data_IF_166953454834
#
_entry.id   IF_166953454834
#
_cell.length_a   1.000
_cell.length_b   1.000
_cell.length_c   1.000
_cell.angle_alpha   90.00
_cell.angle_beta   90.00
_cell.angle_gamma   90.00
#
_symmetry.space_group_name_H-M   'P 1'
#
loop_
_entity.id
_entity.type
_entity.pdbx_description
1 polymer ?
#
# COMPACT_ATOMS: atom_id res chain seq x y z
N UNK A 1 9.26 12.24 28.17
CA UNK A 1 8.31 11.79 28.73
C UNK A 1 6.84 11.78 28.33
N UNK A 2 6.94 13.78 27.77
CA UNK A 2 5.27 14.05 27.19
C UNK A 2 5.29 13.41 25.82
N UNK A 3 5.99 13.02 25.05
CA UNK A 3 5.19 12.46 23.56
C UNK A 3 4.88 10.94 24.25
N UNK A 4 5.44 10.01 25.24
CA UNK A 4 4.68 9.01 25.05
C UNK A 4 3.38 8.51 25.56
N UNK A 5 2.99 9.83 26.90
CA UNK A 5 1.84 10.25 27.43
C UNK A 5 0.88 10.30 26.23
N UNK A 6 1.11 11.19 25.57
CA UNK A 6 0.03 11.37 24.35
C UNK A 6 -0.39 10.26 23.11
N UNK A 7 0.30 8.99 23.10
CA UNK A 7 0.45 8.20 21.77
C UNK A 7 0.01 6.74 22.30
N UNK A 8 0.35 6.50 24.13
CA UNK A 8 -0.63 5.55 24.51
C UNK A 8 -2.39 6.18 24.39
N UNK A 9 -2.52 7.27 24.19
CA UNK A 9 -4.10 7.94 24.24
C UNK A 9 -4.71 7.42 22.94
N UNK A 10 -3.80 7.17 21.91
CA UNK A 10 -4.48 6.95 20.39
C UNK A 10 -4.82 5.50 20.32
N UNK A 11 -4.18 4.59 20.98
CA UNK A 11 -4.26 3.21 20.80
C UNK A 11 -5.21 3.04 21.61
N UNK A 12 -5.48 3.87 23.13
CA UNK A 12 -6.67 3.10 23.88
C UNK A 12 -7.73 3.99 23.82
N UNK A 13 -8.01 5.00 23.00
CA UNK A 13 -8.82 5.09 22.02
C UNK A 13 -9.56 4.63 20.83
N UNK A 14 -8.48 3.96 20.23
CA UNK A 14 -8.76 3.26 19.31
C UNK A 14 -9.70 1.56 19.93
N UNK A 15 -9.08 1.48 21.03
CA UNK A 15 -9.27 -0.13 21.89
C UNK A 15 -10.58 0.46 22.83
N UNK A 16 -10.90 1.30 22.74
CA UNK A 16 -12.35 2.45 24.29
C UNK A 16 -13.58 2.41 23.17
N UNK A 17 -13.04 2.28 21.75
CA UNK A 17 -14.38 2.61 21.06
C UNK A 17 -14.90 1.51 20.37
N UNK A 18 -14.03 -0.08 20.84
CA UNK A 18 -14.44 -1.15 20.29
C UNK A 18 -14.94 -2.17 21.13
N UNK A 19 -15.28 -1.19 22.15
CA UNK A 19 -16.08 -2.41 22.93
C UNK A 19 -15.92 -3.76 23.67
N UNK A 20 -14.79 -4.18 23.41
CA UNK A 20 -13.95 -5.62 23.81
C UNK A 20 -13.08 -5.83 24.80
N UNK A 21 -13.33 -6.73 25.45
CA UNK A 21 -12.51 -7.04 27.15
C UNK A 21 -11.30 -7.02 26.42
N UNK A 22 -10.07 -6.64 25.66
CA UNK A 22 -8.85 -6.59 25.79
C UNK A 22 -8.78 -6.27 27.62
N UNK A 23 -7.75 -7.40 28.21
CA UNK A 23 -6.91 -6.92 28.82
C UNK A 23 -6.66 -5.63 28.88
N UNK A 24 -6.37 -4.57 29.74
CA UNK A 24 -5.48 -3.75 29.84
C UNK A 24 -3.84 -4.23 29.98
N UNK A 25 -3.42 -5.26 30.83
CA UNK A 25 -2.54 -5.96 30.40
C UNK A 25 -1.73 -6.63 28.85
N UNK A 26 -2.98 -7.20 28.11
CA UNK A 26 -2.35 -7.20 26.69
C UNK A 26 -1.91 -6.21 25.86
N UNK A 27 -3.04 -5.13 25.69
CA UNK A 27 -2.86 -3.55 25.32
C UNK A 27 -1.51 -3.40 25.56
N UNK A 28 -0.95 -3.15 26.76
CA UNK A 28 0.11 -2.89 26.96
C UNK A 28 1.54 -3.82 26.68
N UNK A 29 1.03 -5.10 26.62
CA UNK A 29 2.05 -6.16 25.91
C UNK A 29 2.53 -5.52 24.79
N UNK A 30 0.96 -5.43 23.57
CA UNK A 30 1.31 -4.89 22.16
C UNK A 30 2.10 -3.29 22.44
N UNK A 31 2.10 -2.59 22.80
CA UNK A 31 2.33 -0.87 23.31
C UNK A 31 3.42 -1.51 23.30
N UNK A 32 4.40 -2.50 24.55
CA UNK A 32 5.80 -2.54 24.61
C UNK A 32 7.04 -2.94 23.80
N UNK A 33 5.66 -4.02 22.82
CA UNK A 33 6.16 -4.68 21.76
C UNK A 33 6.48 -3.46 20.71
N UNK A 34 5.81 -2.98 20.30
CA UNK A 34 5.56 -1.83 19.00
C UNK A 34 6.90 -1.19 19.59
N UNK A 35 6.80 -0.60 20.89
CA UNK A 35 7.85 0.31 21.57
C UNK A 35 9.45 -0.45 21.60
N UNK A 36 9.65 -1.25 21.88
CA UNK A 36 10.81 -2.18 21.37
C UNK A 36 11.18 -2.01 19.85
N UNK A 37 10.32 -2.63 19.09
CA UNK A 37 10.82 -2.80 17.43
C UNK A 37 11.14 -1.14 17.11
N UNK A 38 10.20 0.38 17.68
CA UNK A 38 10.45 1.83 17.36
C UNK A 38 11.93 1.85 17.67
N UNK A 39 11.74 1.75 19.37
CA UNK A 39 13.47 1.86 19.69
C UNK A 39 14.76 1.18 18.79
N UNK A 40 14.53 0.25 18.57
CA UNK A 40 15.35 -0.67 17.25
C UNK A 40 15.49 0.08 16.10
N UNK A 41 14.54 0.66 15.81
CA UNK A 41 14.62 1.14 14.49
C UNK A 41 14.90 2.54 14.20
N UNK A 42 14.92 3.57 15.40
CA UNK A 42 15.07 4.85 15.78
C UNK A 42 16.73 4.56 16.12
N UNK A 43 17.44 3.49 16.83
CA UNK A 43 18.60 3.55 16.91
C UNK A 43 19.49 2.77 15.75
N UNK A 44 18.82 2.92 14.62
CA UNK A 44 19.53 2.37 13.41
C UNK A 44 19.69 0.74 13.48
N UNK A 45 19.11 -0.08 14.30
CA UNK A 45 19.44 -1.35 14.53
C UNK A 45 19.41 -2.32 13.29
N UNK A 46 20.22 -3.08 13.54
CA UNK A 46 19.68 -4.25 11.97
C UNK A 46 18.40 -4.94 12.46
N UNK A 47 18.41 -5.24 13.96
CA UNK A 47 17.04 -5.94 14.41
C UNK A 47 15.66 -5.35 13.99
N UNK A 48 15.72 -4.20 13.37
CA UNK A 48 14.31 -3.45 13.49
C UNK A 48 13.32 -4.68 12.75
N UNK A 49 13.61 -4.92 11.62
CA UNK A 49 12.70 -5.99 11.14
C UNK A 49 12.04 -7.34 11.48
N UNK A 50 12.81 -7.66 12.20
CA UNK A 50 13.13 -8.86 13.36
C UNK A 50 12.11 -8.51 14.46
N UNK A 51 12.31 -7.78 14.77
CA UNK A 51 11.77 -7.16 16.14
C UNK A 51 10.20 -6.82 15.58
N UNK A 52 10.22 -5.62 14.61
CA UNK A 52 8.51 -5.50 13.87
C UNK A 52 7.98 -6.73 13.55
N UNK A 53 8.38 -8.06 12.98
CA UNK A 53 7.62 -8.88 12.38
C UNK A 53 6.85 -9.81 14.08
N UNK A 54 7.90 -10.03 14.89
CA UNK A 54 7.66 -10.66 16.28
C UNK A 54 6.38 -9.72 16.82
N UNK A 55 6.65 -8.35 16.82
CA UNK A 55 5.31 -7.60 17.24
C UNK A 55 4.33 -7.84 16.26
N UNK A 56 3.99 -7.80 15.61
CA UNK A 56 3.24 -8.06 14.53
C UNK A 56 2.74 -9.80 14.38
N UNK A 57 3.36 -10.74 14.40
CA UNK A 57 2.99 -11.82 14.91
C UNK A 57 2.10 -11.90 16.35
N UNK A 58 2.78 -11.37 17.13
CA UNK A 58 2.40 -11.35 18.33
C UNK A 58 0.79 -10.52 18.48
N UNK A 59 0.26 -9.50 17.55
CA UNK A 59 -0.91 -8.82 17.54
C UNK A 59 -1.84 -10.03 16.40
N UNK A 60 -0.97 -10.58 15.46
CA UNK A 60 -1.64 -10.93 14.53
C UNK A 60 -2.49 -12.74 15.51
N UNK A 61 -1.59 -12.75 16.32
CA UNK A 61 -2.00 -14.36 17.54
C UNK A 61 -3.22 -14.06 19.00
N UNK A 62 -3.35 -12.59 18.47
CA UNK A 62 -4.05 -11.99 19.59
C UNK A 62 -5.25 -12.60 20.03
N UNK A 63 -5.85 -12.67 21.07
CA UNK A 63 -7.53 -13.26 20.85
C UNK A 63 -8.32 -11.95 20.98
N UNK A 64 -8.29 -11.11 20.02
CA UNK A 64 -8.57 -9.80 19.77
C UNK A 64 -9.65 -10.42 18.54
N UNK A 65 -10.82 -9.32 18.07
CA UNK A 65 -11.43 -9.47 16.92
C UNK A 65 -10.42 -9.17 15.59
N UNK A 66 -10.52 -9.71 14.33
CA UNK A 66 -9.61 -9.93 13.20
C UNK A 66 -9.68 -7.87 12.86
N UNK A 67 -10.55 -7.35 12.55
CA UNK A 67 -10.96 -6.21 12.54
C UNK A 67 -9.61 -5.28 13.19
N UNK A 68 -9.59 -5.29 14.46
CA UNK A 68 -8.61 -4.71 15.46
C UNK A 68 -7.58 -5.48 15.03
N UNK A 69 -7.02 -6.53 14.90
CA UNK A 69 -5.72 -6.62 14.39
C UNK A 69 -5.30 -6.53 13.35
N UNK A 70 -6.23 -6.49 12.18
CA UNK A 70 -5.47 -5.48 11.21
C UNK A 70 -5.33 -4.04 11.53
N UNK A 71 -6.21 -3.25 12.16
CA UNK A 71 -5.54 -2.06 12.63
C UNK A 71 -4.45 -2.03 13.34
N UNK A 72 -4.15 -2.86 14.00
CA UNK A 72 -3.01 -2.45 15.31
C UNK A 72 -1.72 -3.22 14.69
N UNK A 73 -1.98 -4.46 13.18
CA UNK A 73 -0.94 -4.00 12.78
C UNK A 73 -0.43 -3.07 11.74
N UNK A 74 -1.23 -2.20 11.42
CA UNK A 74 -1.51 -1.15 10.83
C UNK A 74 -0.58 0.12 11.59
N UNK A 75 -0.50 0.20 12.63
CA UNK A 75 -0.43 1.33 13.49
C UNK A 75 1.22 0.31 13.46
N UNK A 76 1.45 -0.56 13.84
CA UNK A 76 2.89 -0.95 14.38
C UNK A 76 3.75 -0.66 12.85
N UNK A 77 2.96 -1.35 11.84
CA UNK A 77 4.27 -0.85 10.66
C UNK A 77 4.20 0.53 10.46
N UNK A 78 3.25 1.05 10.29
CA UNK A 78 3.06 2.96 9.93
C UNK A 78 4.09 3.23 11.29
N UNK A 79 4.38 3.09 12.36
CA UNK A 79 4.68 3.73 14.05
C UNK A 79 6.57 3.36 13.40
N UNK A 80 6.38 1.91 13.15
CA UNK A 80 7.75 2.05 13.13
C UNK A 80 8.38 2.38 11.40
N UNK A 81 7.81 2.96 10.57
CA UNK A 81 7.72 3.49 9.57
C UNK A 81 8.66 4.70 9.48
N UNK A 82 7.68 5.52 10.61
CA UNK A 82 8.11 6.78 11.27
C UNK A 82 8.85 7.16 11.88
N UNK A 83 9.35 5.94 12.83
CA UNK A 83 10.55 6.23 14.06
C UNK A 83 11.77 6.09 12.93
N UNK A 84 12.12 5.89 11.78
CA UNK A 84 13.17 5.91 11.13
C UNK A 84 13.75 6.91 11.19
N UNK A 85 15.52 7.30 11.36
CA UNK A 85 15.89 8.25 11.79
C UNK A 85 16.44 8.81 10.26
N UNK A 86 16.53 10.20 10.09
CA UNK A 86 17.02 10.51 9.38
C UNK A 86 18.58 10.22 8.86
N UNK A 87 19.11 9.92 10.01
CA UNK A 87 20.85 9.70 9.96
C UNK A 87 21.16 8.38 9.60
N UNK A 88 19.64 7.42 9.00
CA UNK A 88 20.01 6.14 9.02
C UNK A 88 20.21 6.11 6.78
N UNK A 89 21.08 4.82 6.43
CA UNK A 89 21.12 4.90 5.45
C UNK A 89 20.05 4.97 4.30
N UNK A 90 20.14 5.59 3.22
CA UNK A 90 18.78 5.58 2.37
C UNK A 90 18.52 3.86 1.92
N UNK A 91 18.89 2.94 1.57
CA UNK A 91 18.98 1.97 1.31
C UNK A 91 18.10 1.05 2.38
N UNK A 92 18.60 1.57 3.81
CA UNK A 92 18.44 0.69 4.54
C UNK A 92 16.95 1.10 5.19
N UNK A 93 16.45 2.49 4.96
CA UNK A 93 15.37 2.99 5.02
C UNK A 93 14.23 2.42 4.22
N UNK A 94 14.68 2.42 2.95
CA UNK A 94 13.37 1.59 1.66
C UNK A 94 13.60 0.40 2.26
N UNK A 95 14.57 -0.27 2.70
CA UNK A 95 14.28 -1.62 3.09
C UNK A 95 13.28 -2.13 3.82
N UNK A 96 13.97 -1.31 5.14
CA UNK A 96 12.53 -1.22 6.62
C UNK A 96 11.27 -0.94 6.22
N UNK A 97 11.06 0.09 5.16
CA UNK A 97 9.99 0.70 5.02
C UNK A 97 9.15 -0.33 4.38
N UNK A 98 9.88 -1.16 2.74
CA UNK A 98 9.34 -2.06 2.57
C UNK A 98 8.99 -3.18 3.22
N UNK A 99 9.62 -3.83 4.12
CA UNK A 99 9.47 -4.92 4.81
C UNK A 99 8.35 -4.98 6.07
N UNK A 100 7.72 -3.61 6.57
CA UNK A 100 6.90 -2.98 7.64
C UNK A 100 5.79 -3.08 6.75
N UNK A 101 5.70 -2.58 5.17
CA UNK A 101 4.39 -2.86 4.69
C UNK A 101 4.42 -4.61 4.09
N UNK A 102 5.32 -5.51 3.60
CA UNK A 102 4.97 -6.40 3.28
C UNK A 102 4.45 -7.44 4.45
N UNK A 103 5.08 -7.24 5.77
CA UNK A 103 5.01 -8.08 7.34
C UNK A 103 2.88 -7.44 7.30
N UNK A 104 3.21 -6.22 7.33
CA UNK A 104 1.80 -5.81 7.32
C UNK A 104 0.48 -6.31 6.65
N UNK A 105 0.94 -6.45 5.34
CA UNK A 105 0.04 -7.20 4.00
C UNK A 105 0.04 -8.73 4.37
N UNK A 106 0.99 -9.57 4.82
CA UNK A 106 0.98 -10.79 4.94
C UNK A 106 0.08 -10.85 5.69
N UNK A 107 0.46 -10.62 7.23
CA UNK A 107 -0.55 -10.23 8.41
C UNK A 107 -1.57 -10.17 8.27
N UNK A 108 -2.26 -9.17 7.27
CA UNK A 108 -3.39 -8.94 7.11
C UNK A 108 -4.18 -9.70 6.30
N UNK A 109 -3.26 -10.48 5.48
CA UNK A 109 -3.78 -11.63 5.01
C UNK A 109 -4.37 -13.00 5.52
N UNK A 110 -3.19 -13.53 6.19
CA UNK A 110 -3.60 -14.05 7.18
C UNK A 110 -4.44 -13.83 8.33
N UNK A 111 -4.47 -12.84 8.70
CA UNK A 111 -5.63 -12.79 9.38
C UNK A 111 -7.20 -12.88 9.24
N UNK A 112 -7.47 -12.24 7.72
CA UNK A 112 -8.47 -12.17 6.73
C UNK A 112 -8.96 -13.83 6.54
N UNK A 113 -7.79 -14.86 6.23
CA UNK A 113 -7.80 -15.97 5.98
C UNK A 113 -8.32 -17.11 6.79
N UNK A 114 -7.93 -16.58 8.45
CA UNK A 114 -8.22 -17.14 9.77
C UNK A 114 -9.29 -16.68 10.14
N UNK A 115 -9.96 -15.51 9.90
CA UNK A 115 -11.04 -15.12 10.79
C UNK A 115 -12.41 -15.32 10.61
N UNK A 116 -12.79 -16.03 11.60
CA UNK A 116 -14.30 -16.39 11.61
C UNK A 116 -15.40 -15.80 11.01
N UNK A 117 -15.85 -17.07 10.16
CA UNK A 117 -16.94 -16.69 9.57
C UNK A 117 -17.68 -14.93 10.05
N UNK A 118 -18.12 -15.40 11.26
CA UNK A 118 -18.97 -14.16 11.84
C UNK A 118 -18.34 -12.46 12.05
N UNK A 119 -16.90 -12.82 11.92
CA UNK A 119 -16.06 -11.63 12.01
C UNK A 119 -15.52 -11.28 10.42
N UNK A 120 -15.47 -12.09 9.87
CA UNK A 120 -14.98 -12.21 8.25
C UNK A 120 -15.46 -10.89 7.14
N UNK A 121 -16.30 -10.77 7.65
CA UNK A 121 -16.74 -9.30 7.09
C UNK A 121 -16.13 -7.72 7.72
N UNK A 122 -16.24 -7.84 8.87
CA UNK A 122 -15.52 -6.77 9.36
C UNK A 122 -14.05 -6.70 9.33
N UNK A 123 -13.28 -7.79 9.15
CA UNK A 123 -12.43 -7.98 9.07
C UNK A 123 -11.58 -7.14 7.45
N UNK A 124 -12.46 -8.03 6.79
CA UNK A 124 -12.20 -7.07 5.15
C UNK A 124 -12.21 -5.71 4.94
N UNK A 125 -13.65 -5.31 5.35
CA UNK A 125 -14.31 -3.52 6.07
C UNK A 125 -12.87 -3.14 6.70
N UNK A 126 -11.97 -3.53 6.93
CA UNK A 126 -10.95 -2.57 8.01
C UNK A 126 -9.74 -2.46 7.29
N UNK A 127 -8.92 -3.75 6.13
CA UNK A 127 -8.22 -3.45 5.48
C UNK A 127 -8.04 -2.27 4.46
N UNK A 128 -8.88 -1.48 3.93
CA UNK A 128 -8.73 -0.14 3.27
C UNK A 128 -7.94 0.70 4.04
N UNK A 129 -8.67 0.96 5.14
CA UNK A 129 -7.96 1.77 6.14
C UNK A 129 -6.55 1.26 6.53
N UNK A 130 -6.12 0.47 6.84
CA UNK A 130 -5.40 -0.54 7.38
C UNK A 130 -4.04 -0.41 6.60
N UNK A 131 -4.28 -0.25 5.06
CA UNK A 131 -3.49 0.14 3.75
C UNK A 131 -3.31 1.52 3.64
N UNK A 132 -4.32 2.42 4.03
CA UNK A 132 -4.00 3.80 3.75
C UNK A 132 -3.19 3.92 4.73
N UNK A 133 -2.95 3.94 5.84
CA UNK A 133 -2.49 4.17 7.09
C UNK A 133 -0.94 3.75 6.97
N UNK A 134 -0.96 2.55 6.47
CA UNK A 134 0.75 2.18 6.40
C UNK A 134 1.00 2.53 5.21
N UNK A 135 0.28 3.18 3.56
CA UNK A 135 0.84 3.67 2.65
C UNK A 135 1.28 5.44 3.03
N UNK A 136 0.37 5.96 3.64
CA UNK A 136 0.74 7.43 4.10
C UNK A 136 1.99 7.31 4.97
N UNK A 137 2.55 6.63 5.27
CA UNK A 137 3.78 6.27 6.43
C UNK A 137 4.32 6.60 5.63
N UNK A 138 4.62 5.36 4.92
CA UNK A 138 5.68 5.09 3.81
C UNK A 138 5.96 6.61 2.86
N UNK A 139 4.77 7.04 2.78
CA UNK A 139 4.63 7.85 1.54
C UNK A 139 5.24 9.48 1.97
N UNK A 140 5.20 10.12 3.67
CA UNK A 140 5.50 10.38 4.59
C UNK A 140 7.16 10.25 4.49
N UNK A 141 7.70 9.24 4.76
CA UNK A 141 8.89 8.86 5.04
C UNK A 141 9.93 8.74 3.57
N UNK A 142 9.07 8.92 2.36
CA UNK A 142 9.61 8.82 0.83
C UNK A 142 9.66 10.55 0.80
N UNK A 143 8.98 11.34 1.15
CA UNK A 143 8.96 12.72 1.16
C UNK A 143 10.32 12.86 2.21
N UNK A 144 10.64 12.90 3.35
CA UNK A 144 11.78 12.90 3.44
C UNK A 144 12.93 12.25 3.08
N UNK A 145 13.17 11.34 1.98
CA UNK A 145 14.01 10.72 1.47
C UNK A 145 13.91 10.28 0.11
N UNK A 146 13.83 11.97 -0.59
CA UNK A 146 13.50 11.59 -2.37
C UNK A 146 14.60 10.57 -2.95
N UNK A 147 15.62 10.51 -2.57
CA UNK A 147 16.22 9.03 -3.07
C UNK A 147 15.85 7.94 -3.30
N UNK A 148 15.33 7.72 -2.46
CA UNK A 148 14.68 6.40 -2.09
C UNK A 148 13.04 6.60 -2.71
N UNK A 149 12.55 7.67 -3.03
CA UNK A 149 10.97 7.62 -2.68
C UNK A 149 10.62 6.59 -3.66
N UNK A 150 10.32 6.59 -4.97
CA UNK A 150 10.78 5.58 -6.07
C UNK A 150 10.66 4.27 -5.79
N UNK A 151 11.58 3.16 -4.95
CA UNK A 151 12.03 2.23 -4.73
C UNK A 151 10.87 2.10 -3.15
N UNK A 152 10.42 3.22 -2.11
CA UNK A 152 9.41 2.82 -1.39
C UNK A 152 8.19 2.95 -1.88
N UNK A 153 7.65 3.82 -2.89
CA UNK A 153 6.28 3.60 -3.58
C UNK A 153 6.11 2.33 -4.23
N UNK A 154 7.05 1.82 -5.37
CA UNK A 154 6.79 0.16 -6.00
C UNK A 154 6.46 -0.41 -4.66
N UNK A 155 6.98 -0.80 -3.65
CA UNK A 155 7.08 -1.35 -2.58
C UNK A 155 5.64 -1.67 -1.95
N UNK A 156 5.17 -0.01 -1.70
CA UNK A 156 3.74 -0.05 -1.51
C UNK A 156 2.31 -0.37 -2.41
N UNK A 157 2.94 0.25 -3.77
CA UNK A 157 2.14 -0.58 -4.61
C UNK A 157 1.97 -2.15 -4.88
N UNK A 158 3.06 -2.37 -4.68
CA UNK A 158 3.33 -3.92 -4.99
C UNK A 158 2.34 -4.84 -3.41
N UNK A 159 2.49 -4.19 -2.36
CA UNK A 159 1.68 -4.30 -1.34
C UNK A 159 0.13 -4.20 -1.48
N UNK A 160 -0.07 -3.58 -2.05
CA UNK A 160 -1.56 -2.79 -2.11
C UNK A 160 -1.94 -3.76 -3.03
N UNK A 161 -1.52 -4.84 -3.98
CA UNK A 161 -1.96 -5.56 -5.24
C UNK A 161 -2.27 -6.72 -4.02
N UNK A 162 -1.47 -6.85 -3.41
CA UNK A 162 -1.89 -8.28 -2.48
C UNK A 162 -2.62 -7.97 -1.38
N UNK A 163 -2.93 -6.70 -1.37
CA UNK A 163 -3.90 -6.82 0.44
C UNK A 163 -5.55 -7.24 0.02
N UNK A 164 -5.56 -8.11 0.87
CA UNK A 164 -7.38 -8.58 0.69
C UNK A 164 -8.34 -7.75 0.23
N UNK A 165 -8.12 -6.84 -0.63
CA UNK A 165 -9.74 -5.83 -1.18
C UNK A 165 -10.10 -6.47 -2.10
N UNK A 166 -11.14 -5.85 -2.83
CA UNK A 166 -11.89 -5.87 -3.89
C UNK A 166 -10.80 -5.37 -5.08
N UNK A 167 -10.86 -6.08 -6.61
CA UNK A 167 -9.80 -5.65 -7.59
C UNK A 167 -10.04 -3.99 -7.77
N UNK A 168 -11.16 -3.52 -7.63
CA UNK A 168 -11.61 -1.92 -7.57
C UNK A 168 -10.48 -0.92 -6.52
N UNK A 169 -11.07 -1.66 -5.27
CA UNK A 169 -10.55 -0.97 -4.32
C UNK A 169 -9.19 -1.30 -4.35
N UNK A 170 -8.42 -2.12 -4.77
CA UNK A 170 -7.06 -2.13 -4.96
C UNK A 170 -6.18 -1.24 -6.08
N UNK A 171 -7.39 -0.96 -7.34
CA UNK A 171 -7.03 -0.05 -8.28
C UNK A 171 -6.82 1.52 -7.53
N UNK A 172 -8.01 1.30 -6.45
CA UNK A 172 -8.15 3.02 -5.96
C UNK A 172 -7.00 3.23 -5.14
N UNK A 173 -6.20 2.29 -4.58
CA UNK A 173 -5.58 2.39 -3.31
C UNK A 173 -4.38 2.84 -4.28
N UNK A 174 -4.03 1.69 -5.14
CA UNK A 174 -2.68 2.15 -5.87
C UNK A 174 -2.41 3.41 -6.55
N UNK A 175 -3.65 4.27 -7.15
CA UNK A 175 -3.77 5.47 -7.96
C UNK A 175 -3.27 6.35 -6.24
N UNK A 176 -4.41 6.42 -5.48
CA UNK A 176 -3.62 7.29 -4.42
C UNK A 176 -2.81 7.39 -3.69
N UNK A 177 -2.11 6.13 -3.70
CA UNK A 177 -0.31 5.62 -2.90
C UNK A 177 0.70 6.77 -3.89
N UNK A 178 0.21 6.80 -5.69
CA UNK A 178 1.30 6.80 -7.09
C UNK A 178 0.83 8.40 -6.48
N UNK A 179 -0.32 8.68 -6.66
CA UNK A 179 -0.61 10.38 -6.48
C UNK A 179 0.03 10.95 -5.27
N UNK A 180 -0.20 10.40 -3.69
CA UNK A 180 0.42 10.88 -3.01
C UNK A 180 2.22 11.40 -2.83
N UNK A 181 2.73 10.36 -3.15
CA UNK A 181 4.28 9.93 -3.63
C UNK A 181 4.53 10.49 -4.63
N UNK A 182 3.99 11.21 -5.57
CA UNK A 182 3.78 12.45 -6.58
C UNK A 182 3.94 13.59 -6.13
N UNK A 183 2.33 13.72 -5.32
CA UNK A 183 2.29 15.10 -5.35
C UNK A 183 3.22 15.75 -3.95
N UNK A 184 4.03 14.37 -2.61
CA UNK A 184 4.33 14.46 -1.86
C UNK A 184 6.22 14.85 -2.25
N UNK A 185 6.85 14.52 -3.34
CA UNK A 185 7.84 14.57 -3.73
C UNK A 185 8.42 16.15 -3.34
N UNK A 186 9.64 16.62 -2.42
CA UNK A 186 9.42 17.93 -1.90
C UNK A 186 10.28 18.77 -2.88
N UNK A 187 9.93 20.15 -2.84
CA UNK A 187 10.87 21.28 -3.86
C UNK A 187 11.85 21.43 -3.80
N UNK A 188 12.96 21.06 -2.33
CA UNK A 188 14.40 20.65 -2.22
C UNK A 188 15.22 19.69 -3.08
N UNK A 189 14.36 18.46 -3.23
CA UNK A 189 14.85 17.01 -4.41
C UNK A 189 14.89 17.84 -5.74
N UNK A 190 16.16 17.41 -5.88
CA UNK A 190 16.93 17.99 -7.25
C UNK A 190 16.02 17.10 -8.10
N UNK A 191 16.13 17.97 -9.65
CA UNK A 191 15.00 17.80 -10.40
C UNK A 191 15.10 16.26 -11.49
N UNK A 192 16.20 15.66 -11.40
CA UNK A 192 16.86 14.12 -11.53
C UNK A 192 16.36 13.50 -11.06
N UNK A 193 16.05 13.77 -9.84
CA UNK A 193 15.44 12.54 -8.71
C UNK A 193 14.16 12.52 -8.61
N UNK A 194 13.40 13.65 -8.69
CA UNK A 194 11.69 14.32 -8.98
C UNK A 194 11.41 13.57 -10.20
N UNK A 195 12.09 13.69 -11.21
CA UNK A 195 11.72 12.90 -12.92
C UNK A 195 12.24 11.45 -12.99
N UNK A 196 13.28 11.23 -11.87
CA UNK A 196 13.02 9.33 -11.73
C UNK A 196 12.48 8.96 -10.95
N UNK A 197 11.69 9.54 -10.04
CA UNK A 197 10.77 8.99 -9.16
C UNK A 197 9.49 8.78 -9.85
N UNK A 198 9.20 10.06 -10.41
CA UNK A 198 7.90 10.16 -11.19
C UNK A 198 7.21 9.00 -12.45
N UNK A 199 8.47 9.21 -12.95
CA UNK A 199 8.57 8.07 -13.97
C UNK A 199 8.97 6.59 -13.31
N UNK A 200 9.26 6.12 -12.42
CA UNK A 200 9.17 4.85 -11.58
C UNK A 200 7.78 4.63 -11.25
N UNK A 201 7.34 5.63 -10.55
CA UNK A 201 6.17 5.55 -9.78
C UNK A 201 4.67 5.27 -10.65
N UNK A 202 5.02 6.34 -11.83
CA UNK A 202 3.61 6.33 -12.85
C UNK A 202 3.94 5.07 -13.22
N UNK A 203 4.70 4.09 -13.92
CA UNK A 203 4.97 3.38 -14.45
C UNK A 203 4.56 1.94 -13.62
N UNK A 204 4.97 1.58 -12.44
CA UNK A 204 4.71 0.89 -11.57
C UNK A 204 2.88 0.89 -11.18
N UNK A 205 2.16 1.78 -11.40
CA UNK A 205 0.99 2.21 -10.84
C UNK A 205 0.49 1.82 -12.33
N UNK A 206 0.64 1.95 -13.26
CA UNK A 206 0.27 1.40 -14.39
C UNK A 206 0.10 0.41 -14.91
N UNK A 207 1.38 0.05 -14.78
CA UNK A 207 0.74 -1.66 -14.66
C UNK A 207 0.21 -2.71 -13.60
N UNK A 208 0.70 -2.26 -12.53
CA UNK A 208 -0.31 -2.93 -11.24
C UNK A 208 -1.53 -2.92 -11.62
N UNK A 209 -1.92 -1.40 -12.27
CA UNK A 209 -3.29 -1.62 -12.14
C UNK A 209 -4.04 -2.45 -13.43
N UNK A 210 -2.87 -2.49 -14.35
CA UNK A 210 -3.62 -3.15 -15.75
C UNK A 210 -3.55 -4.63 -15.40
N UNK A 211 -2.45 -5.44 -14.65
CA UNK A 211 -2.88 -6.52 -14.13
C UNK A 211 -3.75 -7.16 -13.28
N UNK A 212 -4.32 -6.04 -12.37
CA UNK A 212 -5.30 -6.20 -10.88
C UNK A 212 -6.45 -5.99 -12.10
N UNK A 213 -6.65 -5.61 -12.91
CA UNK A 213 -7.76 -5.17 -13.87
C UNK A 213 -7.65 -6.07 -14.98
N UNK A 214 -6.98 -6.85 -15.25
CA UNK A 214 -6.75 -7.88 -15.77
C UNK A 214 -6.85 -9.57 -15.31
N UNK A 215 -7.19 -8.96 -14.14
CA UNK A 215 -7.19 -10.39 -13.47
C UNK A 215 -8.74 -10.25 -12.33
N UNK A 216 -9.06 -9.13 -12.90
CA UNK A 216 -10.76 -8.70 -12.22
C UNK A 216 -11.71 -9.70 -12.70
N UNK A 217 -12.50 -10.37 -11.62
CA UNK A 217 -14.15 -11.40 -11.56
C UNK A 217 -14.63 -10.37 -12.58
N UNK A 218 -15.38 -10.73 -13.41
CA UNK A 218 -16.34 -10.07 -14.53
C UNK A 218 -17.64 -9.48 -13.68
N UNK A 219 -17.87 -10.07 -12.22
CA UNK A 219 -19.04 -9.27 -11.69
C UNK A 219 -18.19 -7.76 -10.95
N UNK A 220 -17.09 -7.18 -11.11
CA UNK A 220 -16.29 -6.38 -10.74
C UNK A 220 -15.84 -5.23 -11.97
N UNK A 221 -16.19 -5.77 -13.20
CA UNK A 221 -16.00 -5.39 -14.23
C UNK A 221 -15.90 -3.43 -14.73
N UNK A 222 -17.62 -3.55 -14.12
CA UNK A 222 -17.76 -2.04 -14.19
C UNK A 222 -16.95 -1.20 -13.05
N UNK A 223 -17.09 -1.56 -11.72
CA UNK A 223 -16.40 -1.12 -10.60
C UNK A 223 -14.68 -1.22 -10.55
N UNK A 224 -14.21 -1.91 -11.63
CA UNK A 224 -12.63 -1.76 -12.01
C UNK A 224 -12.43 -0.51 -13.28
N UNK A 225 -13.63 -0.68 -13.95
CA UNK A 225 -13.23 0.71 -14.89
C UNK A 225 -13.77 1.88 -14.80
N UNK A 226 -14.41 1.87 -13.06
CA UNK A 226 -14.81 3.13 -12.66
C UNK A 226 -13.34 3.66 -11.90
N UNK A 227 -12.80 2.49 -10.94
CA UNK A 227 -11.54 2.81 -10.44
C UNK A 227 -10.27 3.20 -11.49
N UNK A 228 -10.08 2.65 -12.04
CA UNK A 228 -8.79 2.94 -13.52
C UNK A 228 -9.11 4.43 -13.92
N UNK A 229 -10.67 5.00 -14.30
CA UNK A 229 -10.42 5.79 -14.66
C UNK A 229 -10.41 7.18 -13.78
N UNK A 230 -11.00 6.90 -12.61
CA UNK A 230 -10.68 8.23 -11.40
C UNK A 230 -8.91 7.70 -11.41
N UNK A 231 -8.50 6.84 -10.98
CA UNK A 231 -7.31 6.23 -10.60
C UNK A 231 -6.62 7.20 -11.65
N UNK A 232 -6.36 6.75 -12.94
CA UNK A 232 -5.67 8.12 -14.10
C UNK A 232 -5.92 9.11 -14.15
N UNK A 233 -7.34 10.23 -13.90
CA UNK A 233 -7.27 11.49 -13.51
C UNK A 233 -6.72 11.87 -12.15
N UNK A 234 -6.90 11.24 -11.41
CA UNK A 234 -6.30 11.50 -9.94
C UNK A 234 -4.25 11.75 -10.15
N UNK A 235 -4.15 10.67 -10.37
CA UNK A 235 -2.48 10.71 -10.92
C UNK A 235 -2.55 11.59 -12.03
N UNK A 236 -2.56 11.73 -12.94
CA UNK A 236 -2.58 13.06 -13.91
C UNK A 236 -2.26 14.28 -13.19
N UNK A 237 -3.34 14.89 -12.47
CA UNK A 237 -4.02 15.84 -11.10
C UNK A 237 -2.25 15.80 -10.70
N UNK A 238 -1.84 14.76 -9.93
CA UNK A 238 -0.81 15.22 -8.99
C UNK A 238 0.65 15.54 -10.01
N UNK A 239 0.40 15.02 -11.35
CA UNK A 239 1.91 14.80 -12.12
C UNK A 239 1.61 16.43 -12.65
N UNK A 240 0.55 16.84 -12.54
CA UNK A 240 0.42 18.39 -13.30
C UNK A 240 0.54 18.92 -12.26
N UNK A 241 0.40 19.05 -11.13
CA UNK A 241 0.77 19.87 -9.60
C UNK A 241 2.37 19.34 -9.73
N UNK A 242 2.96 18.84 -9.97
CA UNK A 242 3.90 18.49 -9.82
C UNK A 242 4.84 19.39 -10.83
N UNK A 243 4.51 19.01 -12.49
CA UNK A 243 4.97 20.11 -13.55
C UNK A 243 4.84 21.58 -13.11
N UNK A 244 3.59 21.49 -12.42
CA UNK A 244 3.75 23.55 -12.52
C UNK A 244 4.21 23.97 -11.40
N UNK A 245 5.42 23.34 -10.63
CA UNK A 245 6.12 23.37 -9.62
C UNK A 245 7.82 23.22 -9.62
N UNK A 246 7.85 22.38 -11.37
CA UNK A 246 8.68 22.20 -12.03
C UNK A 246 9.11 22.36 -12.84
N UNK A 247 8.70 23.60 -13.97
CA UNK A 247 8.88 24.11 -15.29
C UNK A 247 10.17 22.95 -15.93
N UNK A 248 10.96 23.29 -15.42
CA UNK A 248 12.15 22.64 -16.21
C UNK A 248 12.21 21.21 -16.37
N UNK A 249 11.44 20.85 -15.64
CA UNK A 249 11.12 18.87 -16.07
C UNK A 249 9.46 18.78 -16.28
N UNK A 250 9.04 19.31 -16.53
CA UNK A 250 7.63 19.62 -16.85
C UNK A 250 7.19 18.97 -18.22
N UNK A 251 7.81 19.24 -19.34
CA UNK A 251 7.99 18.00 -20.52
C UNK A 251 7.97 16.50 -20.27
N UNK A 252 8.83 15.85 -19.38
CA UNK A 252 9.15 15.17 -18.97
C UNK A 252 7.69 14.39 -18.23
N UNK A 253 7.28 14.96 -17.47
CA UNK A 253 6.36 14.41 -17.09
C UNK A 253 5.03 14.34 -17.49
N UNK A 254 4.80 15.26 -18.08
CA UNK A 254 3.94 14.99 -19.21
C UNK A 254 4.21 13.38 -20.31
N UNK A 255 4.96 13.92 -21.06
CA UNK A 255 5.56 12.27 -21.78
C UNK A 255 5.39 11.36 -20.88
N UNK A 256 5.92 10.89 -19.51
CA UNK A 256 5.69 9.62 -18.91
C UNK A 256 3.92 9.78 -18.45
N UNK A 257 3.43 10.54 -18.38
CA UNK A 257 1.91 10.61 -17.66
C UNK A 257 1.22 10.04 -19.15
N UNK A 258 1.53 10.76 -20.46
CA UNK A 258 0.77 10.48 -21.73
C UNK A 258 1.19 8.85 -21.77
N UNK A 259 2.67 8.55 -21.73
CA UNK A 259 3.17 6.53 -21.66
C UNK A 259 2.54 5.81 -20.91
N UNK A 260 1.83 6.04 -19.90
CA UNK A 260 1.09 5.64 -18.84
C UNK A 260 -0.01 5.81 -18.72
N UNK A 261 -0.59 6.38 -19.29
CA UNK A 261 -2.27 6.28 -19.55
C UNK A 261 -2.61 5.28 -20.31
N UNK A 262 -3.55 4.54 -19.98
CA UNK A 262 -4.14 3.10 -20.52
C UNK A 262 -4.89 4.16 -21.75
N UNK A 263 -4.62 3.41 -23.16
CA UNK A 263 -5.40 3.24 -24.08
C UNK A 263 -6.55 2.77 -23.92
N UNK A 264 -7.82 3.98 -24.33
CA UNK A 264 -9.30 3.13 -23.88
C UNK A 264 -9.10 1.74 -24.94
N UNK A 265 -9.56 0.95 -24.23
CA UNK A 265 -9.90 -0.32 -25.08
C UNK A 265 -10.16 -0.60 -26.18
N UNK A 266 -9.36 -0.82 -27.09
CA UNK A 266 -9.11 -1.42 -28.79
C UNK A 266 -9.91 -2.76 -27.67
N UNK A 267 -11.25 -2.95 -27.87
CA UNK A 267 -11.63 -4.57 -27.49
C UNK A 267 -11.17 -4.81 -28.90
N UNK A 268 -9.91 -5.57 -28.86
CA UNK A 268 -9.81 -7.03 -29.48
C UNK A 268 -11.03 -7.83 -29.69
N UNK A 269 -11.87 -7.88 -30.36
CA UNK A 269 -13.28 -8.77 -31.09
C UNK A 269 -12.18 -9.94 -31.26
N UNK A 270 -11.67 -11.18 -30.57
CA UNK A 270 -11.35 -12.34 -31.06
C UNK A 270 -12.12 -12.21 -31.56
N UNK A 271 -11.68 -12.71 -33.16
CA UNK A 271 -12.26 -13.10 -34.49
C UNK A 271 -13.10 -14.33 -34.31
N UNK A 272 -14.22 -14.50 -34.04
CA UNK A 272 -14.97 -15.56 -34.10
C UNK A 272 -14.24 -16.89 -35.41
N UNK A 273 -14.39 -17.76 -34.64
CA UNK A 273 -13.14 -18.65 -34.72
C UNK A 273 -14.29 -19.41 -35.66
N UNK A 274 -14.06 -19.22 -37.53
CA UNK A 274 -14.63 -19.85 -38.48
C UNK A 274 -14.38 -21.50 -37.84
N UNK A 275 -15.78 -22.12 -37.83
CA UNK A 275 -15.34 -23.54 -37.87
C UNK A 275 -15.41 -24.41 -38.76
N UNK A 276 -14.47 -24.53 -38.87
CA UNK A 276 -14.39 -25.40 -40.20
C UNK A 276 -14.38 -26.84 -40.01
N UNK A 277 -15.72 -27.17 -40.70
CA UNK A 277 -16.07 -28.29 -40.76
C UNK A 277 -15.03 -29.30 -41.13
N UNK A 278 -14.67 -30.38 -40.36
CA UNK A 278 -14.24 -31.49 -40.64
C UNK A 278 -15.01 -32.76 -40.97
N UNK A 279 -14.98 -33.04 -42.55
CA UNK A 279 -15.80 -34.37 -43.22
C UNK A 279 -15.82 -35.16 -42.10
N UNK A 280 -16.96 -35.91 -41.96
CA UNK A 280 -17.61 -37.54 -41.38
C UNK A 280 -16.61 -38.58 -42.51
N UNK A 281 -15.81 -39.07 -41.59
CA UNK A 281 -14.68 -40.17 -42.45
C UNK A 281 -16.42 -41.58 -41.64
N UNK A 282 -16.62 -42.15 -42.42
CA UNK A 282 -17.36 -43.17 -42.64
C UNK A 282 -16.67 -44.88 -41.74
N UNK A 283 -17.22 -45.18 -40.96
CA UNK A 283 -17.11 -46.75 -40.52
C UNK A 283 -16.91 -47.68 -41.73
N UNK A 284 -16.11 -48.20 -41.37
CA UNK A 284 -15.69 -49.45 -41.99
C UNK A 284 -14.84 -50.54 -40.81
#
# INVERSE_FOLDING_TARGET
MIKQLTMATALVTILASAGFAQTAVESAQFEAAIASAEAACASGGSNCAALMEVAITAIAAAPVPAATRIQLVASAAARVTQSLPASMASNVVAEITAAAGRQATDAANSIVASAPPAERTAALAAVPAAVAQVSTAATNKAAERPEVAAQIASGVIEQIARAPMTSAARIEAVSRAAAQVTDGLPTTASSAIVAASVSVVLEAAATTTRTIAAAAPANEAAAVQAAVTAGSTAIASAAAGQAARRPDIAGTIASVVEATRTAPGTTTNVPEIVSVQVPEASPT
#
